data_IF_959661429698
#
_entry.id   IF_959661429698
#
_cell.length_a   1.000
_cell.length_b   1.000
_cell.length_c   1.000
_cell.angle_alpha   90.00
_cell.angle_beta   90.00
_cell.angle_gamma   90.00
#
_symmetry.space_group_name_H-M   'P 1'
#
loop_
_entity.id
_entity.type
_entity.pdbx_description
1 polymer ?
#
# COMPACT_ATOMS: atom_id res chain seq x y z
N UNK A 1 -12.85 -6.44 12.14
CA UNK A 1 -12.12 -5.53 12.09
C UNK A 1 -11.81 -4.90 10.99
N UNK A 2 -12.01 -3.31 9.99
CA UNK A 2 -11.81 -2.55 9.27
C UNK A 2 -10.73 -2.69 8.79
N UNK A 3 -10.28 -2.74 7.44
CA UNK A 3 -9.12 -2.58 7.14
C UNK A 3 -9.29 -1.73 5.70
N UNK A 4 -8.00 -0.51 5.27
CA UNK A 4 -8.65 0.10 4.16
C UNK A 4 -6.99 -0.43 3.40
N UNK A 5 -7.41 -1.01 2.13
CA UNK A 5 -6.56 -1.48 1.57
C UNK A 5 -6.35 0.01 0.10
N UNK A 6 -5.11 0.39 0.18
CA UNK A 6 -4.52 1.22 -0.28
C UNK A 6 -3.82 1.36 -2.13
N UNK A 7 -4.33 1.16 -3.36
CA UNK A 7 -4.17 0.60 -4.31
C UNK A 7 -4.15 -0.79 -4.52
N UNK A 8 -5.44 -1.22 -4.54
CA UNK A 8 -6.01 -2.60 -4.47
C UNK A 8 -5.68 -3.41 -6.12
N UNK A 9 -5.82 -2.45 -6.95
CA UNK A 9 -4.98 -3.32 -8.32
C UNK A 9 -6.42 -4.30 -8.98
N UNK A 10 -6.04 -5.34 -8.82
CA UNK A 10 -7.13 -6.68 -9.29
C UNK A 10 -7.47 -6.98 -8.31
N UNK A 11 -7.22 -6.83 -7.34
CA UNK A 11 -8.26 -7.11 -5.97
C UNK A 11 -8.21 -8.37 -5.20
N UNK A 12 -7.07 -8.74 -5.28
CA UNK A 12 -6.20 -10.19 -5.02
C UNK A 12 -6.45 -10.59 -3.46
N UNK A 13 -5.58 -9.03 -2.93
CA UNK A 13 -5.88 -9.19 -1.35
C UNK A 13 -7.04 -8.64 -0.82
N UNK A 14 -8.00 -7.80 -1.19
CA UNK A 14 -9.04 -7.40 -0.89
C UNK A 14 -9.80 -8.93 -0.86
N UNK A 15 -10.08 -9.26 -1.74
CA UNK A 15 -10.98 -10.72 -1.91
C UNK A 15 -10.34 -11.86 -1.07
N UNK A 16 -8.89 -11.83 -0.88
CA UNK A 16 -8.39 -12.61 0.48
C UNK A 16 -9.30 -11.81 1.96
N UNK A 17 -8.84 -10.82 2.09
CA UNK A 17 -9.44 -10.27 3.21
C UNK A 17 -10.65 -10.82 3.74
N UNK A 18 -11.78 -10.13 2.84
CA UNK A 18 -12.82 -10.16 2.77
C UNK A 18 -13.60 -11.80 3.08
N UNK A 19 -12.54 -12.42 2.45
CA UNK A 19 -12.86 -14.29 2.71
C UNK A 19 -12.89 -14.52 3.81
N UNK A 20 -12.09 -14.31 4.67
CA UNK A 20 -11.84 -14.07 5.72
C UNK A 20 -12.69 -13.05 7.16
N UNK A 21 -13.49 -13.04 6.68
CA UNK A 21 -15.04 -11.75 7.25
C UNK A 21 -14.00 -10.68 7.85
N UNK A 22 -13.29 -9.91 6.97
CA UNK A 22 -12.90 -8.70 7.61
C UNK A 22 -13.49 -7.55 6.64
N UNK A 23 -13.87 -6.61 7.28
CA UNK A 23 -14.23 -5.85 6.62
C UNK A 23 -13.30 -5.04 5.65
N UNK A 24 -13.38 -4.59 4.45
CA UNK A 24 -12.38 -3.97 3.88
C UNK A 24 -13.28 -2.50 2.99
N UNK A 25 -12.02 -1.85 2.62
CA UNK A 25 -12.19 -0.40 1.56
C UNK A 25 -10.94 -0.66 1.04
N UNK A 26 -11.67 -1.19 0.02
CA UNK A 26 -10.37 -1.26 -1.12
C UNK A 26 -10.55 -0.15 -2.72
N UNK A 27 -9.32 1.02 -1.86
CA UNK A 27 -9.29 2.13 -2.69
C UNK A 27 -8.49 2.16 -3.82
N UNK A 28 -8.63 1.80 -5.11
CA UNK A 28 -8.11 2.16 -6.64
C UNK A 28 -8.52 3.44 -7.19
N UNK A 29 -7.37 3.92 -8.09
CA UNK A 29 -7.77 5.01 -9.49
C UNK A 29 -8.67 4.50 -10.55
N UNK A 30 -7.83 2.96 -10.82
CA UNK A 30 -8.41 2.08 -11.87
C UNK A 30 -9.42 1.70 -11.91
N UNK A 31 -10.88 2.14 -12.88
CA UNK A 31 -11.96 1.50 -12.64
C UNK A 31 -11.74 0.16 -13.40
N UNK A 32 -10.85 -0.18 -14.12
CA UNK A 32 -10.88 -1.97 -14.35
C UNK A 32 -10.35 -2.36 -13.44
N UNK A 33 -9.63 -2.09 -12.87
CA UNK A 33 -9.14 -2.98 -11.65
C UNK A 33 -10.54 -3.06 -10.59
N UNK A 34 -11.14 -1.95 -10.11
CA UNK A 34 -12.12 -2.44 -9.09
C UNK A 34 -12.98 -3.03 -9.90
N UNK A 35 -13.78 -3.35 -11.45
CA UNK A 35 -13.94 -4.43 -12.23
C UNK A 35 -14.00 -5.90 -11.96
N UNK A 36 -12.21 -5.95 -12.21
CA UNK A 36 -11.98 -7.55 -11.77
C UNK A 36 -11.96 -8.04 -10.73
N UNK A 37 -12.00 -6.99 -9.24
CA UNK A 37 -12.31 -7.38 -7.94
C UNK A 37 -13.81 -8.01 -7.85
N UNK A 38 -14.68 -6.86 -8.22
CA UNK A 38 -16.40 -7.50 -8.71
C UNK A 38 -16.79 -8.48 -9.56
N UNK A 39 -15.80 -8.92 -10.39
CA UNK A 39 -15.83 -10.42 -10.70
C UNK A 39 -15.14 -11.76 -10.02
N UNK A 40 -14.50 -11.69 -9.57
CA UNK A 40 -13.64 -12.27 -8.35
C UNK A 40 -14.27 -12.12 -6.89
N UNK A 41 -15.41 -11.54 -6.59
CA UNK A 41 -15.77 -11.65 -5.33
C UNK A 41 -17.22 -13.01 -5.49
N UNK A 42 -17.81 -13.65 -4.20
CA UNK A 42 -18.66 -14.53 -4.44
C UNK A 42 -19.43 -13.98 -3.84
N UNK A 43 -21.21 -13.83 -3.84
CA UNK A 43 -22.26 -13.70 -3.45
C UNK A 43 -22.27 -13.33 -1.88
N UNK A 44 -21.56 -14.39 -1.26
CA UNK A 44 -21.51 -14.30 0.33
C UNK A 44 -20.29 -13.30 0.76
N UNK A 45 -19.20 -12.77 0.33
CA UNK A 45 -18.33 -12.03 0.07
C UNK A 45 -18.71 -10.42 0.07
N UNK A 46 -19.56 -10.43 -0.61
CA UNK A 46 -19.78 -9.05 -0.96
C UNK A 46 -20.27 -7.86 0.15
N UNK A 47 -20.72 -8.30 1.38
CA UNK A 47 -21.04 -7.74 2.49
C UNK A 47 -19.95 -7.40 3.03
N UNK A 48 -18.46 -7.91 2.45
CA UNK A 48 -17.62 -7.50 3.49
C UNK A 48 -16.29 -6.80 3.07
N UNK A 49 -16.86 -6.14 1.65
CA UNK A 49 -15.85 -5.62 0.57
C UNK A 49 -16.64 -4.26 -0.27
N UNK A 50 -16.51 -2.90 0.07
CA UNK A 50 -16.31 -1.81 -0.25
C UNK A 50 -15.24 -1.41 -1.25
N UNK A 51 -15.65 -1.41 -2.77
CA UNK A 51 -14.96 -0.92 -3.76
C UNK A 51 -15.02 0.40 -3.80
N UNK A 52 -13.65 1.25 -4.33
CA UNK A 52 -13.63 2.73 -4.05
C UNK A 52 -13.07 3.13 -5.32
N UNK A 53 -13.27 3.64 -6.19
CA UNK A 53 -12.52 3.99 -7.86
C UNK A 53 -12.29 5.66 -7.50
N UNK A 54 -11.19 5.35 -6.80
CA UNK A 54 -10.58 6.84 -6.22
C UNK A 54 -9.06 7.15 -5.74
N UNK A 55 -9.10 8.28 -5.99
CA UNK A 55 -7.18 8.70 -5.34
C UNK A 55 -7.30 8.58 -3.44
N UNK A 56 -6.47 7.51 -2.97
CA UNK A 56 -6.43 7.15 -2.10
C UNK A 56 -4.87 8.11 -1.30
N UNK A 57 -4.77 8.83 -1.97
CA UNK A 57 -3.71 10.11 -1.26
C UNK A 57 -4.42 11.12 -0.74
N UNK A 58 -5.77 11.56 -1.55
CA UNK A 58 -6.46 12.55 -1.12
C UNK A 58 -7.99 12.11 -0.52
N UNK A 59 -7.76 10.85 -0.16
CA UNK A 59 -9.49 10.49 0.73
C UNK A 59 -9.36 11.02 1.84
N UNK A 60 -10.33 11.32 2.21
CA UNK A 60 -11.21 11.87 3.31
C UNK A 60 -11.02 10.03 3.83
N UNK A 61 -10.04 9.54 4.75
CA UNK A 61 -10.66 8.79 5.44
C UNK A 61 -11.56 8.65 6.99
N UNK A 62 -12.03 9.75 7.68
CA UNK A 62 -12.62 10.10 8.53
C UNK A 62 -13.61 9.64 8.35
N UNK A 63 -14.85 9.75 7.29
CA UNK A 63 -15.82 9.37 6.85
C UNK A 63 -16.17 7.69 6.95
N UNK A 64 -15.08 6.85 7.17
CA UNK A 64 -14.60 5.53 7.73
C UNK A 64 -15.30 4.98 8.73
N UNK A 65 -15.30 5.93 9.62
CA UNK A 65 -15.32 5.70 11.58
C UNK A 65 -14.01 4.71 11.89
N UNK A 66 -13.99 3.67 12.57
CA UNK A 66 -13.19 3.37 13.29
C UNK A 66 -11.82 2.60 12.39
N UNK A 67 -10.69 2.98 11.99
CA UNK A 67 -10.12 1.94 11.19
C UNK A 67 -8.79 1.33 11.82
N UNK A 68 -8.96 -0.17 11.78
CA UNK A 68 -8.23 -0.79 12.37
C UNK A 68 -7.05 -1.10 12.07
N UNK A 69 -7.04 -1.42 10.34
CA UNK A 69 -5.61 -1.34 9.61
C UNK A 69 -5.62 -0.53 8.25
N UNK A 70 -4.53 -0.01 7.86
CA UNK A 70 -4.37 0.40 6.75
C UNK A 70 -3.21 -0.74 6.11
N UNK A 71 -3.87 -0.92 4.77
CA UNK A 71 -2.71 -2.07 3.97
C UNK A 71 -2.44 -1.53 2.68
N UNK A 72 -0.84 -1.13 2.67
CA UNK A 72 -0.48 -1.05 1.00
C UNK A 72 0.76 -2.01 0.60
N UNK A 73 0.57 -2.21 -0.69
CA UNK A 73 1.23 -3.86 -1.19
C UNK A 73 1.49 -3.20 -2.59
N UNK A 74 2.79 -3.17 -2.88
CA UNK A 74 3.23 -2.40 -4.03
C UNK A 74 2.40 -1.43 -4.49
N UNK A 75 1.93 -0.23 -4.01
CA UNK A 75 1.62 1.27 -3.54
C UNK A 75 2.22 1.88 -3.84
N UNK A 76 3.19 2.53 -2.18
CA UNK A 76 3.96 3.41 -2.26
C UNK A 76 4.79 3.82 -3.59
N UNK A 77 5.35 2.88 -4.36
CA UNK A 77 6.21 3.35 -5.14
C UNK A 77 5.57 3.97 -6.70
N UNK A 78 4.23 3.71 -6.33
CA UNK A 78 3.63 4.35 -7.59
C UNK A 78 3.31 6.01 -7.34
N UNK A 79 3.67 6.55 -6.13
CA UNK A 79 2.71 7.71 -5.83
C UNK A 79 4.50 8.37 -5.56
N UNK A 80 4.15 10.09 -5.82
CA UNK A 80 4.92 10.95 -6.00
C UNK A 80 5.92 11.09 -4.11
N UNK A 81 6.73 11.68 -3.85
CA UNK A 81 7.56 11.78 -2.73
C UNK A 81 6.10 12.64 -1.85
N UNK A 82 5.69 13.76 -2.56
CA UNK A 82 4.65 14.56 -1.82
C UNK A 82 3.76 14.22 -1.28
N UNK A 83 3.64 13.30 -2.18
CA UNK A 83 1.86 12.48 -1.95
C UNK A 83 2.18 11.53 -0.76
N UNK A 84 3.22 11.27 -0.57
CA UNK A 84 3.36 10.27 1.04
C UNK A 84 3.28 10.89 1.56
N UNK A 85 4.07 12.24 1.58
CA UNK A 85 4.42 13.63 2.49
C UNK A 85 2.76 13.90 3.26
N UNK A 86 2.08 14.08 2.42
CA UNK A 86 0.52 13.98 2.15
C UNK A 86 -0.40 12.70 3.08
N UNK A 87 0.08 11.29 2.83
CA UNK A 87 -1.10 10.30 3.34
C UNK A 87 -0.54 9.99 4.47
N UNK A 88 0.78 9.95 4.74
CA UNK A 88 1.04 9.43 6.11
C UNK A 88 0.85 9.66 7.32
N UNK A 89 0.55 11.00 7.36
CA UNK A 89 0.03 11.68 8.25
C UNK A 89 -1.64 11.30 8.39
N UNK A 90 -1.81 11.69 7.00
CA UNK A 90 -3.53 11.20 7.33
C UNK A 90 -3.63 9.54 7.67
N UNK A 91 -3.22 8.96 7.58
CA UNK A 91 -3.53 7.35 7.82
C UNK A 91 -3.00 7.45 8.93
N UNK A 92 -1.93 7.81 9.56
CA UNK A 92 -1.90 8.03 11.54
C UNK A 92 -3.03 8.47 12.09
N UNK A 93 -3.78 9.75 11.35
CA UNK A 93 -4.55 10.02 12.32
C UNK A 93 -5.62 9.97 12.09
N UNK A 94 -6.03 8.82 10.96
CA UNK A 94 -7.33 7.84 11.08
C UNK A 94 -7.25 6.97 11.36
N UNK A 95 -6.32 6.13 11.82
CA UNK A 95 -5.67 4.90 12.42
C UNK A 95 -6.27 5.12 13.94
N UNK A 96 -6.86 3.86 14.30
CA UNK A 96 -7.55 3.77 16.03
C UNK A 96 -6.45 3.69 16.98
N UNK A 97 -6.07 3.64 17.91
CA UNK A 97 -5.23 3.48 18.68
C UNK A 97 -5.49 2.21 18.84
N UNK A 98 -3.36 1.75 18.79
CA UNK A 98 -3.02 -0.28 18.65
C UNK A 98 -3.69 -0.03 17.23
N UNK A 99 -4.10 0.36 15.98
CA UNK A 99 -4.59 0.22 14.89
C UNK A 99 -2.65 -0.01 13.98
N UNK A 100 -2.71 -0.69 12.81
CA UNK A 100 -1.94 -1.31 12.17
C UNK A 100 -1.65 -0.98 10.59
N UNK A 101 -0.71 0.00 10.54
CA UNK A 101 -0.11 -0.16 9.01
C UNK A 101 0.88 -0.69 8.38
N UNK A 102 0.43 -1.79 7.46
CA UNK A 102 1.04 -3.00 7.04
C UNK A 102 1.73 -2.62 5.50
N UNK A 103 2.99 -2.76 5.29
CA UNK A 103 3.23 -2.18 3.99
C UNK A 103 4.46 -3.39 3.13
N UNK A 104 4.05 -3.27 1.79
CA UNK A 104 4.62 -4.00 1.16
C UNK A 104 5.40 -3.68 0.14
N UNK A 105 7.24 -2.88 -0.01
CA UNK A 105 7.41 -1.95 -1.26
C UNK A 105 8.77 -2.25 -1.67
N UNK A 106 9.13 -1.81 -3.13
CA UNK A 106 10.09 -1.74 -3.48
C UNK A 106 11.52 -1.19 -3.25
N UNK A 107 12.91 -1.52 -2.62
CA UNK A 107 13.75 -0.60 -1.47
C UNK A 107 14.45 0.05 -2.72
N UNK A 108 15.38 1.10 -2.51
CA UNK A 108 16.59 1.26 -3.38
C UNK A 108 17.89 0.18 -3.57
N UNK A 109 17.40 -0.37 -2.67
CA UNK A 109 18.73 -2.24 -2.96
C UNK A 109 17.64 -2.89 -3.94
N UNK A 110 17.02 -2.60 -4.67
CA UNK A 110 16.41 -3.36 -5.47
C UNK A 110 17.33 -3.72 -6.98
N UNK A 111 17.17 -4.55 -7.60
CA UNK A 111 17.97 -5.15 -9.09
C UNK A 111 17.94 -3.34 -10.16
N UNK A 112 16.43 -3.34 -9.65
CA UNK A 112 15.95 -2.35 -10.94
C UNK A 112 16.07 -1.14 -10.68
N UNK A 113 16.46 -0.73 -9.17
CA UNK A 113 17.01 0.76 -9.06
C UNK A 113 18.24 0.89 -9.70
N UNK A 114 17.81 2.48 -10.26
CA UNK A 114 19.11 3.07 -11.26
C UNK A 114 18.76 2.61 -12.25
N UNK A 115 17.99 1.43 -12.92
CA UNK A 115 17.85 1.22 -14.20
C UNK A 115 16.60 2.34 -14.85
N UNK A 116 16.47 2.69 -15.98
CA UNK A 116 15.92 3.58 -17.06
C UNK A 116 16.26 4.80 -16.60
N UNK A 117 15.42 5.74 -17.14
CA UNK A 117 15.40 7.42 -17.24
C UNK A 117 15.28 7.77 -15.74
N UNK A 118 15.80 8.67 -15.13
CA UNK A 118 15.74 8.92 -13.76
C UNK A 118 14.75 10.39 -13.97
N UNK A 119 13.24 10.13 -13.45
CA UNK A 119 12.95 11.93 -13.28
C UNK A 119 12.59 12.55 -12.23
N UNK A 120 13.09 11.75 -10.90
CA UNK A 120 12.44 12.29 -9.64
C UNK A 120 13.51 11.84 -8.47
N UNK A 121 13.74 12.42 -7.24
CA UNK A 121 14.68 11.19 -6.65
C UNK A 121 14.29 9.93 -6.50
N UNK A 122 15.14 8.92 -6.33
CA UNK A 122 14.83 7.41 -6.40
C UNK A 122 13.76 7.08 -7.38
N UNK A 123 13.39 7.76 -8.64
CA UNK A 123 12.09 7.56 -9.60
C UNK A 123 12.49 7.06 -10.68
N UNK A 124 12.14 6.19 -11.11
CA UNK A 124 13.25 5.91 -13.02
C UNK A 124 12.08 5.29 -13.55
N UNK A 125 11.76 5.74 -14.84
CA UNK A 125 11.08 5.50 -16.10
C UNK A 125 11.89 4.22 -16.76
N UNK A 126 11.09 3.27 -16.43
CA UNK A 126 11.15 2.05 -16.98
C UNK A 126 10.54 0.95 -17.96
N UNK A 127 10.77 0.97 -19.39
CA UNK A 127 9.51 0.41 -20.56
C UNK A 127 8.27 1.01 -20.03
N UNK A 128 8.15 2.41 -20.21
CA UNK A 128 6.77 3.20 -19.65
C UNK A 128 6.21 2.73 -18.29
N UNK A 129 6.79 2.40 -17.07
CA UNK A 129 6.52 1.85 -15.82
C UNK A 129 7.38 3.11 -15.23
N UNK A 130 7.00 4.32 -14.52
CA UNK A 130 7.67 5.25 -13.56
C UNK A 130 7.37 4.20 -12.21
N UNK A 131 8.21 4.47 -11.74
CA UNK A 131 8.48 3.43 -10.23
C UNK A 131 9.20 4.14 -9.26
N UNK A 132 8.71 4.42 -8.14
CA UNK A 132 9.83 4.95 -7.39
C UNK A 132 10.36 3.91 -6.17
N UNK A 133 11.77 3.85 -5.74
CA UNK A 133 12.21 3.08 -4.92
C UNK A 133 12.08 3.59 -3.27
N UNK A 134 11.90 3.01 -2.65
CA UNK A 134 12.08 3.54 -0.93
C UNK A 134 13.45 3.11 -0.61
N UNK A 135 13.87 4.71 -0.04
CA UNK A 135 15.21 4.35 0.78
C UNK A 135 14.43 4.23 2.45
N UNK A 136 15.05 2.69 2.92
CA UNK A 136 14.04 2.56 4.42
C UNK A 136 14.19 3.22 5.06
N UNK A 137 15.78 3.37 5.69
CA UNK A 137 15.83 4.49 6.36
C UNK A 137 15.19 5.95 6.87
N UNK A 138 15.61 6.38 5.72
CA UNK A 138 14.66 7.28 5.49
C UNK A 138 13.37 7.29 5.89
N UNK A 139 12.79 6.26 5.60
CA UNK A 139 11.24 6.00 5.14
C UNK A 139 11.05 5.31 7.05
N UNK A 140 11.74 4.68 7.22
CA UNK A 140 11.76 4.33 8.49
C UNK A 140 12.03 5.78 9.77
N UNK A 141 13.03 6.47 9.69
CA UNK A 141 12.91 7.74 10.73
C UNK A 141 11.58 8.29 10.14
N UNK A 142 11.30 8.73 8.88
CA UNK A 142 9.91 9.52 8.47
C UNK A 142 8.93 9.36 9.25
N UNK A 143 8.26 7.88 9.01
CA UNK A 143 7.18 7.68 9.98
C UNK A 143 7.49 7.58 11.63
N UNK A 144 8.67 6.90 12.32
CA UNK A 144 8.90 7.33 13.23
C UNK A 144 8.68 8.51 14.22
N UNK A 145 8.98 9.67 13.39
CA UNK A 145 9.00 10.96 13.26
C UNK A 145 7.22 11.63 13.47
N UNK A 146 6.77 10.62 12.60
CA UNK A 146 5.43 11.48 12.31
C UNK A 146 4.33 10.63 13.92
N UNK A 147 4.85 8.93 14.61
CA UNK A 147 4.59 8.88 15.67
C UNK A 147 4.30 7.40 15.87
N UNK A 148 4.34 7.05 14.55
CA UNK A 148 4.22 5.54 14.73
C UNK A 148 5.21 4.53 15.44
N UNK A 149 4.96 3.50 15.87
CA UNK A 149 5.89 2.76 16.53
C UNK A 149 6.02 1.34 15.78
N UNK A 150 7.15 1.03 15.60
CA UNK A 150 7.58 0.42 14.41
C UNK A 150 7.48 -1.29 15.22
N UNK A 151 6.73 -2.09 14.46
CA UNK A 151 6.76 -3.91 15.25
C UNK A 151 7.42 -4.84 14.50
N UNK A 152 7.97 -4.53 13.06
CA UNK A 152 8.03 -5.53 12.24
C UNK A 152 8.94 -4.70 11.05
N UNK A 153 9.92 -5.17 11.11
CA UNK A 153 10.81 -4.68 9.78
C UNK A 153 11.79 -5.69 9.20
N UNK A 154 11.75 -6.07 7.64
CA UNK A 154 11.99 -6.57 6.92
C UNK A 154 12.74 -6.44 5.74
N UNK A 155 13.96 -6.33 5.40
CA UNK A 155 14.14 -5.97 3.92
C UNK A 155 15.42 -6.81 3.24
N UNK A 156 14.70 -7.31 1.93
CA UNK A 156 15.14 -8.84 1.52
C UNK A 156 14.93 -9.12 -0.18
N UNK A 157 15.11 -9.83 -0.57
CA UNK A 157 14.74 -10.04 -1.71
C UNK A 157 13.99 -11.71 -1.28
N UNK A 158 13.28 -12.37 -2.08
CA UNK A 158 12.28 -14.00 -1.70
C UNK A 158 11.45 -13.55 -0.58
N UNK A 159 11.10 -12.03 -0.89
CA UNK A 159 9.26 -12.11 -0.07
C UNK A 159 8.13 -12.49 -0.95
N UNK A 160 8.52 -12.19 -2.46
CA UNK A 160 7.41 -12.18 -3.20
C UNK A 160 7.86 -12.35 -4.48
N UNK A 161 7.74 -13.36 -5.18
CA UNK A 161 8.76 -13.59 -6.42
C UNK A 161 7.27 -13.82 -7.51
N UNK A 162 7.41 -13.32 -8.66
CA UNK A 162 6.56 -13.46 -9.39
C UNK A 162 7.66 -13.50 -11.19
N UNK A 163 7.22 -14.36 -12.04
CA UNK A 163 8.49 -15.03 -12.76
C UNK A 163 9.24 -15.19 -12.92
N UNK A 164 10.27 -13.91 -13.53
CA UNK A 164 11.46 -14.20 -12.80
C UNK A 164 11.97 -12.58 -12.18
N UNK A 165 10.97 -11.85 -11.86
CA UNK A 165 11.17 -10.87 -11.10
C UNK A 165 11.07 -11.00 -9.24
N UNK A 166 12.50 -10.97 -8.79
CA UNK A 166 12.59 -11.50 -7.42
C UNK A 166 13.16 -10.25 -6.75
N UNK A 167 12.42 -9.41 -6.36
CA UNK A 167 12.49 -7.65 -6.13
C UNK A 167 12.83 -7.44 -4.55
N UNK A 168 14.19 -6.55 -4.09
CA UNK A 168 14.54 -6.36 -2.68
C UNK A 168 13.11 -5.63 -2.58
N UNK A 169 12.60 -5.98 -1.12
CA UNK A 169 11.61 -5.65 -0.72
C UNK A 169 11.90 -5.29 0.89
N UNK A 170 10.80 -4.16 1.38
CA UNK A 170 10.90 -3.82 2.40
C UNK A 170 9.47 -4.37 3.01
N UNK A 171 9.14 -4.85 3.95
CA UNK A 171 8.14 -5.42 4.67
C UNK A 171 7.83 -4.48 5.99
N UNK A 172 7.21 -3.80 6.39
CA UNK A 172 6.68 -3.05 7.51
C UNK A 172 5.23 -3.31 8.34
N UNK A 173 5.62 -3.07 9.50
CA UNK A 173 4.62 -3.47 10.49
C UNK A 173 4.96 -2.16 11.40
N UNK A 174 3.46 -1.09 11.07
CA UNK A 174 3.88 -0.35 11.93
C UNK A 174 2.21 -0.13 12.87
N UNK A 175 2.57 0.61 14.08
CA UNK A 175 1.18 0.83 15.13
C UNK A 175 1.29 2.52 15.43
N UNK A 176 0.02 2.63 15.52
CA UNK A 176 -0.03 3.76 16.13
C UNK A 176 -0.30 4.01 17.51
#
# INVERSE_FOLDING_TARGET
>A
LKIIELGSGNGRDSVYFAKQKLNVVAIDQSISGVDIEKKNLLDEDNNYLHLLAKDFVYEDYSKYGSIDAFYSRFTLHSITKIDEEILLPNIYNNLNSGGLFCIEVRTTKDPLFGKGELCEENTFINNNHKRRFIDTDKFRKKVADIGFRELYFVEKNNLSIYKNDNPVLMRLILEK
#
